data_IF_570656151148
#
_entry.id   IF_570656151148
#
_cell.length_a   1.000
_cell.length_b   1.000
_cell.length_c   1.000
_cell.angle_alpha   90.00
_cell.angle_beta   90.00
_cell.angle_gamma   90.00
#
_symmetry.space_group_name_H-M   'P 1'
#
loop_
_entity.id
_entity.type
_entity.pdbx_description
1 polymer ?
#
# COMPACT_ATOMS: atom_id res chain seq x y z
N UNK A 1 12.71 -37.90 7.17
CA UNK A 1 13.44 -39.23 6.52
C UNK A 1 14.33 -39.91 7.71
N UNK A 2 14.45 -40.79 8.07
CA UNK A 2 15.52 -41.75 8.85
C UNK A 2 16.39 -42.44 7.76
N UNK A 3 17.65 -42.48 8.02
CA UNK A 3 18.65 -43.15 7.75
C UNK A 3 19.44 -44.20 8.94
N UNK A 4 19.47 -45.63 8.36
CA UNK A 4 19.77 -46.55 9.43
C UNK A 4 21.50 -46.04 9.79
N UNK A 5 22.74 -45.54 8.43
CA UNK A 5 24.13 -45.34 8.88
C UNK A 5 23.81 -44.50 9.92
N UNK A 6 22.97 -43.54 9.96
CA UNK A 6 22.60 -42.16 10.86
C UNK A 6 21.51 -42.53 12.18
N UNK A 7 21.98 -43.75 12.86
CA UNK A 7 20.46 -44.44 13.71
C UNK A 7 20.09 -43.18 14.71
N UNK A 8 20.55 -42.13 14.90
CA UNK A 8 20.04 -41.08 15.75
C UNK A 8 19.39 -40.67 15.77
N UNK A 9 17.40 -40.87 15.82
CA UNK A 9 16.71 -39.89 16.12
C UNK A 9 16.71 -38.79 17.32
N UNK A 10 17.25 -37.60 16.99
CA UNK A 10 18.10 -36.49 17.86
C UNK A 10 16.41 -36.37 18.41
N UNK A 11 16.60 -35.84 20.04
CA UNK A 11 15.04 -35.72 21.28
C UNK A 11 14.40 -34.06 20.22
N UNK A 12 15.30 -33.42 19.65
CA UNK A 12 14.68 -32.35 19.01
C UNK A 12 13.87 -32.76 17.75
N UNK A 13 13.96 -33.54 17.17
CA UNK A 13 13.83 -34.46 15.78
C UNK A 13 12.03 -34.81 16.15
N UNK A 14 12.16 -35.99 17.58
CA UNK A 14 10.89 -36.14 17.78
C UNK A 14 9.93 -34.90 18.66
N UNK A 15 10.44 -33.97 19.42
CA UNK A 15 9.51 -32.79 19.49
C UNK A 15 9.19 -32.45 18.39
N UNK A 16 9.66 -32.06 17.29
CA UNK A 16 9.11 -31.54 16.43
C UNK A 16 7.85 -32.45 15.34
N UNK A 17 8.33 -33.66 15.69
CA UNK A 17 6.98 -34.49 15.13
C UNK A 17 5.77 -35.20 16.41
N UNK A 18 6.02 -35.15 17.54
CA UNK A 18 4.71 -34.89 18.27
C UNK A 18 4.20 -33.49 18.93
N UNK A 19 4.82 -32.83 18.59
CA UNK A 19 4.61 -31.61 19.60
C UNK A 19 4.35 -30.17 17.82
N UNK A 20 5.04 -30.02 17.23
CA UNK A 20 5.15 -28.93 16.42
C UNK A 20 3.97 -29.34 15.36
N UNK A 21 4.41 -30.80 14.84
CA UNK A 21 3.49 -31.05 13.86
C UNK A 21 2.34 -32.11 13.90
N UNK A 22 1.85 -32.03 15.17
CA UNK A 22 0.63 -32.64 15.72
C UNK A 22 -0.62 -32.29 15.12
N UNK A 23 -0.53 -30.69 14.62
CA UNK A 23 -1.72 -30.24 13.78
C UNK A 23 -1.73 -30.43 12.38
N UNK A 24 -1.05 -31.16 11.73
CA UNK A 24 -0.86 -31.67 10.30
C UNK A 24 -0.05 -32.96 10.00
N UNK A 25 -0.65 -33.91 11.36
CA UNK A 25 0.21 -35.69 11.17
C UNK A 25 -0.37 -35.84 9.64
N UNK A 26 -2.11 -35.90 9.71
CA UNK A 26 -2.24 -36.42 8.52
C UNK A 26 -1.87 -36.30 6.89
N UNK A 27 -0.96 -35.01 6.72
CA UNK A 27 0.02 -35.01 5.57
C UNK A 27 1.16 -35.33 5.99
N UNK A 28 1.81 -35.33 7.32
CA UNK A 28 3.27 -35.98 7.17
C UNK A 28 3.21 -37.34 6.57
N UNK A 29 4.29 -37.36 6.05
CA UNK A 29 4.57 -39.01 5.71
C UNK A 29 6.14 -39.65 6.00
N UNK A 30 6.04 -40.48 6.91
CA UNK A 30 7.34 -40.81 7.32
C UNK A 30 8.05 -41.87 6.15
N UNK A 31 9.60 -41.66 6.28
CA UNK A 31 10.04 -42.66 5.36
C UNK A 31 11.82 -43.33 5.87
N UNK A 32 11.72 -44.53 6.07
CA UNK A 32 12.68 -45.29 6.26
C UNK A 32 13.63 -45.17 5.01
N UNK A 33 14.49 -44.65 4.98
CA UNK A 33 15.13 -44.57 3.59
C UNK A 33 16.72 -46.17 3.67
N UNK A 34 17.30 -46.40 2.45
CA UNK A 34 18.59 -47.21 2.74
C UNK A 34 18.13 -48.24 3.13
N UNK A 35 16.91 -49.21 2.79
CA UNK A 35 16.96 -50.21 3.46
C UNK A 35 17.59 -51.21 2.45
N UNK A 36 18.04 -50.81 1.35
CA UNK A 36 19.11 -51.81 0.90
C UNK A 36 21.11 -52.01 1.46
N UNK A 37 21.06 -51.17 2.91
CA UNK A 37 22.18 -50.93 3.14
C UNK A 37 22.68 -52.08 4.37
N UNK A 38 21.59 -52.93 4.70
CA UNK A 38 21.49 -53.98 5.76
C UNK A 38 21.57 -55.43 4.88
N UNK A 39 22.49 -56.16 5.63
CA UNK A 39 23.06 -57.47 5.32
C UNK A 39 22.32 -58.31 5.95
N UNK A 40 21.41 -58.41 6.61
CA UNK A 40 20.39 -59.34 7.17
C UNK A 40 18.76 -58.58 7.40
N UNK A 41 17.68 -59.32 7.63
CA UNK A 41 16.01 -59.21 7.66
C UNK A 41 16.14 -58.76 9.30
N UNK A 42 17.03 -59.23 9.98
CA UNK A 42 16.82 -59.03 11.28
C UNK A 42 17.74 -57.53 11.36
N UNK A 43 18.80 -57.24 11.36
CA UNK A 43 19.23 -55.36 11.23
C UNK A 43 18.31 -54.79 11.13
N UNK A 44 17.62 -55.29 9.62
CA UNK A 44 16.18 -54.13 9.20
C UNK A 44 15.17 -54.30 10.57
N UNK A 45 14.69 -55.63 10.89
CA UNK A 45 13.76 -55.09 11.87
C UNK A 45 13.78 -54.87 13.04
N UNK A 46 15.33 -54.86 13.60
CA UNK A 46 16.08 -54.21 14.64
C UNK A 46 16.02 -52.54 14.35
N UNK A 47 16.31 -52.31 13.51
CA UNK A 47 16.29 -50.38 13.15
C UNK A 47 14.72 -50.06 12.84
N UNK A 48 13.72 -50.53 12.23
CA UNK A 48 12.70 -50.18 11.88
C UNK A 48 12.15 -50.48 13.34
N UNK A 49 11.89 -51.73 14.47
CA UNK A 49 11.28 -51.75 15.48
C UNK A 49 11.90 -50.50 16.64
N UNK A 50 13.15 -50.23 16.23
CA UNK A 50 13.44 -48.82 17.36
C UNK A 50 12.87 -48.24 17.02
N UNK A 51 12.81 -47.52 15.29
CA UNK A 51 12.12 -46.19 14.85
C UNK A 51 10.52 -46.16 15.29
N UNK A 52 9.72 -46.95 15.24
CA UNK A 52 8.75 -47.19 15.72
C UNK A 52 8.47 -47.04 17.36
N UNK A 53 9.30 -47.82 18.00
CA UNK A 53 9.53 -47.57 19.46
C UNK A 53 9.80 -46.39 19.63
N UNK A 54 10.62 -45.79 19.33
CA UNK A 54 10.82 -44.14 19.59
C UNK A 54 10.09 -43.02 19.25
N UNK A 55 8.58 -43.50 18.33
CA UNK A 55 7.88 -42.86 18.00
C UNK A 55 6.26 -42.76 18.40
N UNK A 56 6.93 -43.81 19.55
CA UNK A 56 5.26 -44.85 20.14
C UNK A 56 4.10 -43.82 20.16
N UNK A 57 2.73 -45.24 19.83
CA UNK A 57 1.70 -45.16 19.99
C UNK A 57 0.46 -44.53 19.15
N UNK A 58 0.66 -43.06 18.69
CA UNK A 58 -0.57 -42.64 17.81
C UNK A 58 0.76 -42.12 16.13
N UNK A 59 1.10 -42.65 15.43
CA UNK A 59 1.80 -42.48 14.36
C UNK A 59 1.94 -42.79 13.02
N UNK A 60 1.38 -42.12 12.14
CA UNK A 60 0.95 -42.63 10.60
C UNK A 60 2.07 -43.89 9.96
N UNK A 61 1.79 -44.18 9.01
CA UNK A 61 2.59 -45.49 8.59
C UNK A 61 3.58 -45.01 7.86
N UNK A 62 4.83 -45.84 8.22
CA UNK A 62 6.27 -45.48 8.31
C UNK A 62 6.51 -46.50 6.55
N UNK A 63 7.09 -45.37 5.87
CA UNK A 63 7.38 -46.47 4.10
C UNK A 63 8.82 -46.61 4.48
N UNK A 64 9.16 -47.62 3.97
CA UNK A 64 9.87 -48.43 3.46
C UNK A 64 10.73 -47.63 2.30
N UNK A 65 11.98 -47.76 1.78
CA UNK A 65 12.69 -47.22 0.50
C UNK A 65 14.11 -47.44 0.66
N UNK A 66 14.66 -47.40 -0.85
CA UNK A 66 15.51 -47.27 -1.04
C UNK A 66 15.83 -46.72 -2.31
N UNK A 67 17.09 -46.08 -2.61
CA UNK A 67 17.42 -45.46 -3.89
C UNK A 67 18.08 -46.42 -5.05
N UNK A 68 17.44 -46.20 -6.04
CA UNK A 68 17.95 -47.32 -6.91
C UNK A 68 19.27 -46.66 -8.10
N UNK A 69 20.43 -47.43 -7.56
CA UNK A 69 21.54 -46.52 -8.24
C UNK A 69 21.40 -46.83 -10.06
N UNK A 70 21.07 -45.79 -11.19
CA UNK A 70 21.73 -45.77 -11.80
C UNK A 70 22.78 -46.56 -12.98
N UNK A 71 22.58 -48.15 -12.59
CA UNK A 71 23.74 -48.76 -13.18
C UNK A 71 23.98 -50.05 -12.61
N UNK A 72 23.24 -50.55 -11.68
CA UNK A 72 23.41 -51.82 -10.86
C UNK A 72 22.13 -52.69 -10.97
N UNK A 73 22.14 -53.44 -12.58
CA UNK A 73 21.45 -54.23 -13.20
C UNK A 73 22.62 -55.31 -12.55
N UNK A 74 22.14 -56.04 -11.90
CA UNK A 74 22.84 -57.68 -11.91
C UNK A 74 23.67 -57.94 -10.54
N UNK A 75 22.23 -58.32 -9.13
CA UNK A 75 22.91 -58.84 -8.50
C UNK A 75 21.58 -59.85 -7.23
N UNK A 76 21.05 -60.10 -8.93
CA UNK A 76 21.03 -61.81 -8.60
C UNK A 76 21.92 -62.86 -9.42
N UNK A 77 23.05 -62.59 -8.97
CA UNK A 77 23.70 -63.66 -8.77
C UNK A 77 24.71 -63.79 -7.04
N UNK A 78 24.04 -65.14 -6.92
CA UNK A 78 24.66 -65.76 -5.75
C UNK A 78 25.33 -65.60 -4.19
N UNK A 79 24.33 -65.36 -3.64
CA UNK A 79 24.06 -65.13 -2.23
C UNK A 79 23.51 -67.12 -1.76
N UNK A 80 24.61 -67.37 -1.27
CA UNK A 80 24.41 -69.11 -0.86
C UNK A 80 23.85 -68.40 0.34
N UNK A 81 23.54 -67.31 1.27
CA UNK A 81 22.71 -67.08 2.24
C UNK A 81 21.43 -66.73 2.38
N UNK A 82 20.38 -67.71 3.02
CA UNK A 82 18.77 -67.98 2.76
C UNK A 82 18.49 -66.31 3.44
N UNK A 83 18.85 -65.50 4.38
CA UNK A 83 18.78 -64.20 4.73
C UNK A 83 18.77 -63.59 3.91
N UNK A 84 19.82 -63.15 3.33
CA UNK A 84 20.01 -61.86 2.10
C UNK A 84 18.70 -62.07 0.87
N UNK A 85 19.06 -63.75 0.54
CA UNK A 85 17.79 -63.74 -0.44
C UNK A 85 16.98 -63.32 -0.32
N UNK A 86 16.33 -63.26 1.22
CA UNK A 86 14.74 -62.71 1.28
C UNK A 86 14.68 -61.35 1.68
N UNK A 87 15.89 -60.66 2.01
CA UNK A 87 15.97 -59.12 1.76
C UNK A 87 15.74 -59.11 0.07
N UNK A 88 16.58 -59.52 -0.47
CA UNK A 88 16.38 -59.29 -2.13
C UNK A 88 15.34 -59.47 -2.55
N UNK A 89 14.44 -60.19 -2.00
CA UNK A 89 12.72 -60.58 -2.62
C UNK A 89 11.89 -59.64 -2.20
N UNK A 90 12.19 -58.94 -0.60
CA UNK A 90 11.51 -58.05 -0.57
C UNK A 90 11.31 -56.70 -0.49
N UNK A 91 12.88 -56.17 -1.44
CA UNK A 91 13.54 -54.62 -1.77
C UNK A 91 12.19 -54.85 -3.06
N UNK A 92 12.51 -56.01 -4.16
CA UNK A 92 11.99 -55.79 -5.42
C UNK A 92 10.31 -56.05 -5.30
N UNK A 93 9.72 -56.38 -4.16
CA UNK A 93 8.16 -56.97 -4.34
C UNK A 93 7.70 -55.64 -3.26
N UNK A 94 8.24 -55.81 -2.34
CA UNK A 94 7.31 -54.79 -1.17
C UNK A 94 8.21 -53.41 -0.70
N UNK A 95 9.00 -53.45 -1.30
CA UNK A 95 10.05 -51.80 -1.42
C UNK A 95 9.43 -50.97 -2.30
N UNK A 96 9.67 -51.77 -3.67
CA UNK A 96 9.31 -51.03 -4.88
C UNK A 96 7.59 -50.56 -4.92
N UNK A 97 7.22 -51.51 -4.28
CA UNK A 97 5.48 -51.22 -4.42
C UNK A 97 5.63 -50.06 -3.52
N UNK A 98 5.81 -49.98 -2.19
CA UNK A 98 5.98 -48.33 -1.60
C UNK A 98 6.34 -47.25 -2.01
N UNK A 99 7.39 -47.47 -2.80
CA UNK A 99 8.49 -46.36 -3.31
C UNK A 99 7.41 -46.02 -4.15
N UNK A 100 6.41 -46.28 -5.13
CA UNK A 100 5.37 -46.47 -6.14
C UNK A 100 4.58 -45.89 -5.25
N UNK A 101 3.86 -45.97 -4.72
CA UNK A 101 2.94 -44.97 -3.53
C UNK A 101 2.77 -43.88 -3.42
N UNK A 102 4.35 -43.84 -2.30
CA UNK A 102 4.83 -42.09 -2.79
C UNK A 102 5.49 -41.55 -3.95
N UNK A 103 5.48 -41.84 -4.86
CA UNK A 103 5.75 -41.25 -6.45
C UNK A 103 4.40 -40.39 -6.03
N UNK A 104 3.55 -41.59 -6.42
CA UNK A 104 2.01 -41.05 -6.78
C UNK A 104 1.59 -40.28 -5.90
N UNK A 105 1.53 -39.97 -4.24
CA UNK A 105 1.15 -39.08 -3.82
C UNK A 105 2.04 -37.62 -3.84
N UNK A 106 3.19 -37.95 -3.93
CA UNK A 106 3.86 -36.39 -4.33
C UNK A 106 4.02 -36.16 -5.32
N UNK A 107 3.55 -36.67 -6.40
CA UNK A 107 2.49 -36.27 -8.10
C UNK A 107 1.26 -35.81 -7.77
N UNK A 108 0.50 -36.34 -6.98
CA UNK A 108 -0.77 -35.12 -6.54
C UNK A 108 -0.76 -34.34 -5.71
N UNK A 109 0.18 -34.30 -4.29
CA UNK A 109 0.99 -33.36 -3.82
C UNK A 109 0.58 -32.00 -4.06
N UNK A 110 0.54 -31.58 -5.60
CA UNK A 110 0.48 -30.25 -6.57
C UNK A 110 -1.43 -29.92 -6.29
N UNK A 111 -1.92 -31.33 -7.14
CA UNK A 111 -3.47 -30.55 -7.08
C UNK A 111 -3.65 -30.49 -5.58
N UNK A 112 -3.54 -31.77 -4.68
CA UNK A 112 -3.86 -31.08 -3.55
C UNK A 112 -3.92 -29.85 -3.08
N UNK A 113 -3.06 -29.57 -3.23
CA UNK A 113 -2.44 -27.61 -2.66
C UNK A 113 -3.12 -26.72 -3.27
N UNK A 114 -4.01 -27.12 -4.70
CA UNK A 114 -4.67 -26.14 -5.40
C UNK A 114 -5.90 -26.72 -4.68
N UNK A 115 -6.64 -27.70 -4.38
CA UNK A 115 -8.20 -27.44 -3.68
C UNK A 115 -7.53 -27.26 -2.54
N UNK A 116 -6.80 -27.46 -1.86
CA UNK A 116 -6.54 -26.38 -0.26
C UNK A 116 -7.11 -24.96 -0.51
N UNK A 117 -6.24 -24.82 -1.54
CA UNK A 117 -6.12 -23.25 -1.79
C UNK A 117 -7.85 -22.51 -2.48
N UNK A 118 -8.20 -23.59 -3.09
CA UNK A 118 -9.49 -23.31 -3.67
C UNK A 118 -10.71 -23.16 -1.94
N UNK A 119 -10.35 -24.61 -1.21
CA UNK A 119 -11.41 -24.81 -0.37
C UNK A 119 -11.28 -23.34 0.68
N UNK A 120 -10.03 -22.78 1.23
CA UNK A 120 -9.57 -21.99 1.84
C UNK A 120 -10.39 -20.78 1.11
N UNK A 121 -10.10 -20.40 -0.31
CA UNK A 121 -10.30 -19.12 -0.73
C UNK A 121 -12.01 -19.42 -0.84
N UNK A 122 -13.04 -20.16 -1.17
CA UNK A 122 -14.89 -20.53 -0.98
C UNK A 122 -14.77 -20.04 0.55
N UNK A 123 -14.24 -20.47 1.68
CA UNK A 123 -14.04 -20.10 3.04
C UNK A 123 -14.47 -18.36 3.03
N UNK A 124 -13.08 -18.16 3.00
CA UNK A 124 -12.97 -16.60 3.12
C UNK A 124 -14.35 -15.92 2.21
N UNK A 125 -14.39 -16.41 0.72
CA UNK A 125 -15.11 -15.64 0.25
C UNK A 125 -16.84 -15.64 0.70
N UNK A 126 -16.80 -16.82 1.48
CA UNK A 126 -18.05 -16.90 1.93
C UNK A 126 -18.19 -16.47 3.56
N UNK A 127 -17.10 -16.09 4.16
CA UNK A 127 -17.38 -15.20 5.46
C UNK A 127 -17.59 -13.78 4.67
N UNK A 128 -16.89 -13.48 3.72
CA UNK A 128 -16.78 -11.75 2.98
C UNK A 128 -18.28 -11.38 2.66
N UNK A 129 -18.94 -12.48 1.86
CA UNK A 129 -20.68 -12.28 1.64
C UNK A 129 -21.17 -12.24 2.87
N UNK A 130 -21.03 -13.15 3.95
CA UNK A 130 -21.74 -13.00 5.44
C UNK A 130 -21.17 -11.69 6.28
N UNK A 131 -20.24 -11.33 6.22
CA UNK A 131 -19.66 -9.65 7.21
C UNK A 131 -20.08 -8.40 5.77
N UNK A 132 -20.40 -8.62 4.96
CA UNK A 132 -20.10 -7.72 4.01
C UNK A 132 -21.97 -7.44 3.89
N UNK A 133 -22.72 -6.79 4.89
CA UNK A 133 -23.75 -6.19 5.40
C UNK A 133 -24.06 -4.86 4.53
N UNK A 134 -24.63 -5.26 3.19
CA UNK A 134 -24.93 -4.16 2.00
C UNK A 134 -25.98 -2.57 3.00
N UNK A 135 -26.46 -3.37 3.63
CA UNK A 135 -27.14 -2.31 4.51
C UNK A 135 -26.49 -1.28 6.16
N UNK A 136 -25.03 -1.67 6.56
CA UNK A 136 -24.54 -1.12 7.16
C UNK A 136 -23.41 -0.59 6.38
N UNK A 137 -23.33 -0.09 5.27
CA UNK A 137 -22.51 -0.27 4.30
C UNK A 137 -23.33 1.34 3.49
N UNK A 138 -24.93 0.91 3.31
CA UNK A 138 -25.65 1.81 2.20
C UNK A 138 -25.76 2.85 3.72
N UNK A 139 -25.95 3.11 5.02
CA UNK A 139 -26.37 3.89 5.69
C UNK A 139 -24.81 4.88 6.21
N UNK A 140 -23.60 3.94 6.22
CA UNK A 140 -22.95 4.78 5.97
C UNK A 140 -22.67 6.05 4.93
N UNK A 141 -22.64 5.26 4.04
CA UNK A 141 -22.57 6.26 2.36
C UNK A 141 -23.77 7.08 2.47
N UNK A 142 -25.15 7.13 3.07
CA UNK A 142 -25.93 7.98 3.23
C UNK A 142 -25.54 8.83 4.16
N UNK A 143 -25.32 8.58 4.99
CA UNK A 143 -24.62 9.62 6.44
C UNK A 143 -23.92 10.42 6.12
N UNK A 144 -22.78 10.25 5.29
CA UNK A 144 -21.33 11.19 4.74
C UNK A 144 -22.43 12.03 3.43
N UNK A 145 -22.83 11.63 2.57
CA UNK A 145 -23.69 12.40 1.61
C UNK A 145 -24.36 13.58 2.34
N UNK A 146 -25.35 13.37 3.21
CA UNK A 146 -25.99 14.39 4.22
C UNK A 146 -24.87 15.48 4.79
N UNK A 147 -24.18 14.66 5.46
CA UNK A 147 -23.33 15.77 6.26
C UNK A 147 -22.66 16.78 5.23
N UNK A 148 -21.84 16.64 4.05
CA UNK A 148 -21.70 17.54 3.09
C UNK A 148 -22.42 18.17 2.59
N UNK A 149 -23.38 18.19 2.05
CA UNK A 149 -25.14 18.79 2.15
C UNK A 149 -25.20 20.04 2.74
N UNK A 150 -24.97 19.49 3.97
CA UNK A 150 -25.33 20.61 4.99
C UNK A 150 -24.24 21.48 5.41
N UNK A 151 -23.24 21.18 5.18
CA UNK A 151 -22.12 21.74 5.56
C UNK A 151 -21.67 22.60 4.31
N UNK A 152 -22.09 21.98 2.87
CA UNK A 152 -22.19 23.18 1.86
C UNK A 152 -23.56 24.30 2.28
N UNK A 153 -24.17 24.06 2.49
CA UNK A 153 -25.48 24.66 2.44
C UNK A 153 -25.32 25.84 3.60
N UNK A 154 -24.68 25.39 4.60
CA UNK A 154 -24.18 26.07 5.65
C UNK A 154 -23.26 27.01 5.12
N UNK A 155 -22.02 26.93 4.47
CA UNK A 155 -21.34 27.73 3.71
C UNK A 155 -21.44 28.58 2.75
N UNK A 156 -22.98 28.59 2.37
CA UNK A 156 -23.63 29.36 1.52
C UNK A 156 -24.07 30.61 2.24
N UNK A 157 -25.08 29.95 3.40
CA UNK A 157 -25.38 31.57 4.47
C UNK A 157 -24.81 31.70 4.87
N UNK A 158 -23.31 31.44 5.42
CA UNK A 158 -22.49 32.35 5.88
C UNK A 158 -21.81 33.16 5.51
N UNK A 159 -21.12 32.95 3.50
CA UNK A 159 -20.94 34.16 3.17
C UNK A 159 -21.82 35.15 2.26
N UNK A 160 -23.10 34.66 2.69
CA UNK A 160 -24.24 35.33 1.95
C UNK A 160 -24.00 36.33 2.91
N UNK A 161 -23.77 36.49 4.52
CA UNK A 161 -24.12 36.96 5.61
C UNK A 161 -22.92 37.96 5.99
N UNK A 162 -21.48 37.58 5.32
CA UNK A 162 -20.15 37.85 5.17
C UNK A 162 -20.21 39.25 4.06
N UNK A 163 -20.77 38.81 3.16
CA UNK A 163 -21.28 39.39 1.86
C UNK A 163 -22.27 41.02 2.61
N UNK A 164 -22.84 40.55 3.17
CA UNK A 164 -23.89 41.81 3.76
C UNK A 164 -22.85 42.72 4.76
N UNK A 165 -22.12 41.79 5.58
CA UNK A 165 -21.39 42.70 6.43
C UNK A 165 -19.88 43.08 6.03
N UNK A 166 -19.29 42.95 4.46
CA UNK A 166 -18.20 43.64 4.22
C UNK A 166 -17.73 44.83 4.76
N UNK A 167 -18.68 46.12 4.38
CA UNK A 167 -18.22 46.98 4.87
C UNK A 167 -18.01 47.24 6.68
N UNK A 168 -18.67 46.39 7.33
CA UNK A 168 -18.00 46.96 8.31
C UNK A 168 -16.79 45.96 9.04
N UNK A 169 -16.38 45.34 8.07
CA UNK A 169 -15.05 44.66 8.08
C UNK A 169 -14.05 44.55 7.50
N UNK A 170 -14.42 45.57 6.24
CA UNK A 170 -13.05 45.97 5.18
C UNK A 170 -12.11 47.06 5.88
N UNK A 171 -12.54 47.76 6.95
CA UNK A 171 -11.85 48.78 7.86
C UNK A 171 -10.68 48.03 8.39
N UNK A 172 -11.15 46.95 9.19
CA UNK A 172 -10.62 46.22 10.10
C UNK A 172 -9.42 45.14 9.52
N UNK A 173 -10.17 45.07 8.42
CA UNK A 173 -9.16 43.79 7.24
C UNK A 173 -8.04 45.00 6.56
N UNK A 174 -8.30 46.08 5.99
CA UNK A 174 -7.11 47.28 5.93
C UNK A 174 -6.54 47.26 6.83
N UNK A 175 -6.44 47.33 8.22
CA UNK A 175 -6.18 47.74 9.05
C UNK A 175 -5.16 46.78 9.71
N UNK A 176 -5.51 45.50 9.16
CA UNK A 176 -4.70 44.58 9.79
C UNK A 176 -3.39 43.89 8.62
N UNK A 177 -4.07 44.36 6.94
CA UNK A 177 -2.85 44.10 6.05
C UNK A 177 -1.99 44.67 5.82
N UNK A 178 -2.57 46.28 6.06
CA UNK A 178 -1.38 47.78 6.37
C UNK A 178 -0.87 47.71 7.81
N UNK A 179 -0.80 46.88 8.65
CA UNK A 179 -0.29 47.15 9.74
C UNK A 179 0.55 47.29 10.48
N UNK A 180 2.05 46.77 9.31
CA UNK A 180 3.03 47.59 9.45
C UNK A 180 3.75 48.70 8.55
N UNK A 181 2.76 49.19 8.11
CA UNK A 181 3.20 50.64 7.46
C UNK A 181 2.36 51.39 8.47
N UNK A 182 1.02 51.15 9.10
CA UNK A 182 0.47 51.77 10.17
C UNK A 182 1.03 51.40 11.21
N UNK A 183 1.66 50.94 12.10
CA UNK A 183 2.44 51.11 12.96
C UNK A 183 3.42 52.23 13.17
N UNK A 184 3.88 52.66 12.07
CA UNK A 184 4.69 54.07 12.00
C UNK A 184 4.08 55.22 12.02
N UNK A 185 3.91 56.10 13.34
CA UNK A 185 3.76 57.31 13.07
C UNK A 185 4.54 58.04 11.82
N UNK A 186 4.37 57.73 10.87
CA UNK A 186 5.45 58.40 9.45
C UNK A 186 4.20 59.07 8.90
N UNK A 187 5.48 60.21 7.74
CA UNK A 187 4.41 61.11 7.14
C UNK A 187 3.57 59.72 5.75
N UNK A 188 4.15 58.77 5.59
CA UNK A 188 3.82 57.14 4.81
C UNK A 188 2.11 56.78 5.25
N UNK A 189 2.12 56.98 6.76
CA UNK A 189 1.16 56.31 7.74
C UNK A 189 0.29 57.44 7.04
N UNK A 190 0.57 59.22 7.35
CA UNK A 190 -0.60 60.07 7.19
C UNK A 190 -1.19 59.31 5.54
N UNK A 191 -0.17 59.86 4.50
CA UNK A 191 -0.49 59.35 3.06
C UNK A 191 -1.27 58.22 2.81
N UNK A 192 -1.16 56.58 3.72
CA UNK A 192 -1.86 55.18 3.39
C UNK A 192 -3.14 55.92 4.15
N UNK A 193 -3.29 56.14 5.17
CA UNK A 193 -4.81 56.30 5.46
C UNK A 193 -5.73 58.03 4.42
N UNK A 194 -4.92 58.69 4.47
CA UNK A 194 -5.90 59.62 3.42
C UNK A 194 -6.55 58.99 2.13
N UNK A 195 -5.32 58.50 1.51
CA UNK A 195 -5.38 57.18 0.04
C UNK A 195 -6.66 56.29 0.50
N UNK A 196 -6.91 55.90 1.34
CA UNK A 196 -7.97 55.12 2.34
C UNK A 196 -9.23 55.37 2.25
N UNK A 197 -9.45 56.54 2.86
CA UNK A 197 -10.54 57.34 3.23
C UNK A 197 -11.22 58.01 2.03
N UNK A 198 -9.91 58.38 0.62
CA UNK A 198 -10.54 58.80 -0.45
C UNK A 198 -11.40 57.71 -1.39
N UNK A 199 -11.03 56.50 -1.04
CA UNK A 199 -11.44 55.34 -1.85
C UNK A 199 -13.04 55.30 -1.54
N UNK A 200 -13.05 54.88 -0.09
CA UNK A 200 -13.71 53.99 0.92
C UNK A 200 -15.51 54.48 0.60
N UNK A 201 -15.81 55.69 0.20
CA UNK A 201 -17.55 56.11 -0.49
C UNK A 201 -17.19 55.39 -1.67
N UNK A 202 -15.98 55.60 -2.67
CA UNK A 202 -16.54 55.06 -3.66
C UNK A 202 -16.77 53.19 -3.65
N UNK A 203 -16.05 52.89 -3.24
CA UNK A 203 -16.24 51.26 -2.58
C UNK A 203 -17.36 50.80 -2.06
N UNK A 204 -17.80 51.87 -1.31
CA UNK A 204 -19.24 51.67 -0.25
C UNK A 204 -20.00 51.45 -1.33
N UNK A 205 -20.02 52.96 -2.25
CA UNK A 205 -20.86 53.02 -3.61
C UNK A 205 -21.02 51.45 -4.54
N UNK A 206 -19.93 50.96 -4.91
CA UNK A 206 -20.02 50.11 -5.84
C UNK A 206 -20.30 48.93 -4.90
N UNK A 207 -19.71 48.72 -3.44
CA UNK A 207 -19.96 47.36 -2.97
C UNK A 207 -22.01 47.37 -2.75
N UNK A 208 -22.51 48.43 -2.55
CA UNK A 208 -23.80 48.57 -2.56
C UNK A 208 -25.01 48.53 -3.66
N UNK A 209 -24.18 48.96 -4.87
CA UNK A 209 -25.02 48.63 -6.24
C UNK A 209 -24.66 47.36 -7.16
N UNK A 210 -23.54 46.51 -6.62
CA UNK A 210 -23.04 44.73 -7.33
C UNK A 210 -22.88 44.18 -6.30
N UNK A 211 -23.74 42.87 -6.70
CA UNK A 211 -23.68 42.01 -5.52
C UNK A 211 -21.99 41.40 -5.64
N UNK A 212 -22.01 40.37 -4.56
CA UNK A 212 -20.20 40.32 -4.50
C UNK A 212 -19.76 39.15 -5.45
N UNK A 213 -20.59 38.11 -5.97
CA UNK A 213 -20.64 37.38 -7.07
C UNK A 213 -20.46 37.98 -8.32
N UNK A 214 -20.59 38.91 -8.54
CA UNK A 214 -20.77 39.48 -10.13
C UNK A 214 -19.21 40.13 -9.87
N UNK A 215 -18.38 39.98 -8.91
CA UNK A 215 -16.94 40.54 -9.15
C UNK A 215 -16.37 39.64 -9.64
N UNK A 216 -16.23 39.74 -10.93
CA UNK A 216 -14.58 38.51 -11.37
C UNK A 216 -13.65 38.32 -10.42
N UNK A 217 -13.16 37.08 -10.61
CA UNK A 217 -11.61 36.64 -9.99
C UNK A 217 -10.69 37.28 -10.93
N UNK A 218 -10.21 38.49 -10.04
CA UNK A 218 -9.08 38.99 -10.19
C UNK A 218 -7.84 38.01 -10.91
N UNK A 219 -7.83 38.04 -12.49
CA UNK A 219 -7.03 36.61 -13.25
C UNK A 219 -5.33 37.10 -13.20
N UNK A 220 -4.64 35.88 -12.71
CA UNK A 220 -3.28 36.22 -12.15
C UNK A 220 -2.45 36.63 -13.49
N UNK A 221 -2.91 36.77 -14.71
CA UNK A 221 -2.43 37.49 -15.58
C UNK A 221 -2.40 38.94 -15.47
N UNK A 222 -3.46 39.15 -15.06
CA UNK A 222 -3.64 40.78 -14.88
C UNK A 222 -3.24 41.71 -13.34
N UNK A 223 -3.40 40.53 -12.61
CA UNK A 223 -2.25 40.91 -11.11
C UNK A 223 -0.69 41.19 -11.83
N UNK A 224 -0.06 40.26 -12.50
CA UNK A 224 1.27 40.16 -13.08
C UNK A 224 1.45 41.74 -13.54
N UNK A 225 0.60 41.87 -14.52
CA UNK A 225 0.92 42.62 -15.71
C UNK A 225 0.06 44.20 -14.27
N UNK A 226 -0.74 44.48 -13.44
CA UNK A 226 -0.59 45.41 -12.40
C UNK A 226 0.57 45.64 -11.66
N UNK A 227 0.95 44.38 -11.53
CA UNK A 227 2.80 44.51 -10.19
C UNK A 227 3.72 44.74 -11.12
N UNK A 228 3.85 44.57 -12.48
CA UNK A 228 4.57 45.16 -13.25
C UNK A 228 4.45 46.36 -13.95
N UNK A 229 3.52 46.91 -13.87
CA UNK A 229 2.91 48.59 -14.06
C UNK A 229 3.57 49.18 -12.89
N UNK A 230 3.16 48.86 -11.88
CA UNK A 230 3.38 49.18 -10.49
C UNK A 230 4.84 49.44 -10.39
N UNK A 231 5.61 48.86 -10.51
CA UNK A 231 6.85 48.13 -10.29
C UNK A 231 7.92 49.02 -11.75
N UNK A 232 7.71 48.65 -12.56
CA UNK A 232 8.32 49.56 -13.77
C UNK A 232 7.54 50.78 -14.23
N UNK A 233 6.79 50.42 -14.76
CA UNK A 233 6.14 51.41 -15.22
C UNK A 233 5.88 53.06 -14.88
N UNK A 234 5.56 53.03 -13.36
CA UNK A 234 5.25 54.07 -12.19
C UNK A 234 6.67 54.48 -12.00
N UNK A 235 7.29 54.53 -11.68
CA UNK A 235 8.99 54.18 -11.26
C UNK A 235 10.00 55.63 -12.72
N UNK A 236 9.24 54.98 -13.62
CA UNK A 236 9.84 55.57 -14.74
C UNK A 236 9.10 56.62 -15.33
N UNK A 237 7.68 56.90 -15.10
CA UNK A 237 6.97 58.28 -15.32
C UNK A 237 7.55 58.86 -14.54
N UNK A 238 7.84 59.06 -12.92
CA UNK A 238 7.93 59.54 -12.14
C UNK A 238 10.02 60.41 -12.25
N UNK A 239 10.46 59.18 -13.11
CA UNK A 239 11.84 59.84 -13.36
C UNK A 239 11.65 60.82 -14.96
N UNK A 240 10.43 60.18 -15.60
CA UNK A 240 10.58 60.73 -16.63
C UNK A 240 10.20 62.66 -16.67
N UNK A 241 9.05 62.46 -15.65
CA UNK A 241 8.53 64.00 -14.48
C UNK A 241 9.25 64.93 -14.44
N UNK A 242 9.82 64.12 -13.38
CA UNK A 242 10.92 65.00 -12.45
C UNK A 242 12.73 65.58 -13.81
N UNK A 243 12.27 64.45 -14.54
CA UNK A 243 13.67 64.93 -15.70
C UNK A 243 12.77 66.03 -16.85
N UNK A 244 11.48 66.15 -16.80
CA UNK A 244 11.10 67.18 -17.48
C UNK A 244 11.00 68.96 -16.89
N UNK A 245 11.89 68.49 -15.84
CA UNK A 245 11.95 69.71 -14.87
C UNK A 245 13.29 70.22 -15.04
N UNK A 246 14.09 69.24 -15.62
CA UNK A 246 15.66 69.11 -16.15
C UNK A 246 15.97 68.95 -17.08
N UNK A 247 15.67 69.96 -18.87
CA UNK A 247 16.30 69.59 -19.77
C UNK A 247 15.33 68.93 -21.22
N UNK A 248 15.14 69.59 -21.68
CA UNK A 248 14.47 69.07 -22.91
C UNK A 248 15.00 68.31 -24.15
N UNK A 249 14.51 67.24 -24.57
CA UNK A 249 15.00 66.36 -25.60
C UNK A 249 15.50 64.84 -25.07
N UNK A 250 15.54 63.94 -24.07
CA UNK A 250 15.47 62.83 -24.45
C UNK A 250 14.50 61.90 -24.00
N UNK A 251 13.89 61.34 -25.43
CA UNK A 251 12.71 59.99 -25.21
C UNK A 251 11.97 59.66 -25.42
N UNK A 252 11.14 60.32 -26.54
CA UNK A 252 9.59 59.82 -26.83
C UNK A 252 9.74 58.77 -27.51
N UNK A 253 10.33 57.66 -27.42
CA UNK A 253 10.43 56.29 -27.53
C UNK A 253 9.44 55.53 -26.86
N UNK A 254 7.99 55.63 -27.09
CA UNK A 254 6.87 54.83 -26.81
C UNK A 254 6.92 53.84 -27.54
N UNK A 255 7.93 52.93 -27.30
CA UNK A 255 7.25 51.22 -27.63
C UNK A 255 5.85 50.87 -27.30
N UNK A 256 5.15 50.72 -28.59
CA UNK A 256 3.65 50.16 -28.46
C UNK A 256 3.78 49.22 -28.09
N UNK A 257 3.86 48.68 -26.80
CA UNK A 257 3.20 46.81 -26.75
C UNK A 257 1.67 47.28 -27.34
N UNK A 258 1.09 46.06 -27.88
CA UNK A 258 0.02 46.19 -28.55
C UNK A 258 -0.85 45.52 -27.11
N UNK A 259 -2.18 46.44 -26.48
CA UNK A 259 -2.60 45.23 -25.52
C UNK A 259 -3.05 44.14 -26.81
N UNK A 260 -3.02 43.00 -26.05
CA UNK A 260 -3.78 41.38 -26.40
C UNK A 260 -5.20 42.09 -26.72
N UNK A 261 -5.80 41.94 -27.94
CA UNK A 261 -6.86 42.05 -28.08
C UNK A 261 -7.73 41.27 -27.43
N UNK A 262 -8.96 41.36 -26.48
CA UNK A 262 -9.70 40.80 -25.84
C UNK A 262 -10.80 40.05 -27.48
N UNK A 263 -10.06 38.95 -27.40
CA UNK A 263 -11.05 37.72 -28.33
C UNK A 263 -11.78 37.03 -26.95
#
# INVERSE_FOLDING_TARGET
MFDPDKPGTTFESLDVLTTSLNHVNSKVRLILNKVDDFKTVHDFARAYGALCWNLSKDMPFIYTMYVPVRGGGSLAQMSNNSEEAMLSLLLHTEFDGTRGEILREVQRAPDLATDNLLTSFKSLCAKLKRTFRWSEFAKLSGAATATSLASWKAGQRALAKMQADVLHWLPAVFASTYASFLCKSDRTHDETMATFNSILPGLEMALAQTPLEAFGLFPPVEKNYLDEVLAAHVPRLDRCVRDRTGDDYAYLRFKHIEKPSLQ
#
